data_IF_009906679844
#
_entry.id   IF_009906679844
#
_cell.length_a   1.000
_cell.length_b   1.000
_cell.length_c   1.000
_cell.angle_alpha   90.00
_cell.angle_beta   90.00
_cell.angle_gamma   90.00
#
_symmetry.space_group_name_H-M   'P 1'
#
loop_
_entity.id
_entity.type
_entity.pdbx_description
1 polymer ?
#
# COMPACT_ATOMS: atom_id res chain seq x y z
N UNK A 1 -4.81 26.10 16.20
CA UNK A 1 -4.56 25.43 15.59
C UNK A 1 -4.76 24.58 17.34
N UNK A 2 -5.96 23.24 17.29
CA UNK A 2 -6.10 22.49 18.04
C UNK A 2 -4.94 21.36 18.31
N UNK A 3 -4.04 20.94 18.46
CA UNK A 3 -3.58 19.48 18.47
C UNK A 3 -3.91 18.58 19.16
N UNK A 4 -4.11 17.60 18.30
CA UNK A 4 -4.52 16.49 18.54
C UNK A 4 -4.07 15.89 19.63
N UNK A 5 -5.01 14.90 20.16
CA UNK A 5 -4.53 14.08 21.28
C UNK A 5 -2.79 13.41 21.36
N UNK A 6 -2.53 13.11 22.46
CA UNK A 6 -1.14 12.09 21.19
C UNK A 6 -1.77 10.88 21.62
N UNK A 7 -3.23 10.21 22.22
CA UNK A 7 -4.11 8.84 22.08
C UNK A 7 -4.36 9.37 20.23
N UNK A 8 -4.44 9.95 19.77
CA UNK A 8 -4.77 10.18 18.27
C UNK A 8 -3.52 10.13 17.04
N UNK A 9 -2.16 10.82 17.85
CA UNK A 9 -1.11 10.53 16.77
C UNK A 9 -0.90 9.09 17.23
N UNK A 10 -0.77 8.45 18.47
CA UNK A 10 -0.26 7.01 18.38
C UNK A 10 -1.21 6.08 17.70
N UNK A 11 -2.51 6.42 17.45
CA UNK A 11 -3.52 5.44 17.12
C UNK A 11 -3.03 5.47 15.28
N UNK A 12 -2.93 6.82 15.16
CA UNK A 12 -2.37 6.81 13.67
C UNK A 12 -1.00 6.28 13.04
N UNK A 13 -0.12 6.27 13.89
CA UNK A 13 1.02 5.82 13.79
C UNK A 13 0.73 3.81 13.81
N UNK A 14 0.02 3.51 14.43
CA UNK A 14 -0.36 2.34 14.35
C UNK A 14 -0.94 1.42 13.00
N UNK A 15 -2.20 2.92 13.09
CA UNK A 15 -2.77 2.10 11.57
C UNK A 15 -1.98 2.85 10.51
N UNK A 16 -1.46 4.28 10.12
CA UNK A 16 -0.38 3.83 9.10
C UNK A 16 1.09 3.95 9.55
N UNK A 17 1.53 2.81 9.56
CA UNK A 17 3.44 2.17 9.82
C UNK A 17 3.65 2.83 8.59
N UNK A 18 5.12 3.10 8.45
CA UNK A 18 5.88 3.46 7.73
C UNK A 18 5.90 2.12 6.70
N UNK A 19 5.83 2.23 5.20
CA UNK A 19 5.88 1.13 3.63
C UNK A 19 3.99 1.23 3.89
N UNK A 20 3.44 1.64 4.62
CA UNK A 20 2.00 1.47 4.52
C UNK A 20 1.76 2.18 2.84
N UNK A 21 1.31 1.99 2.07
CA UNK A 21 0.10 2.08 0.55
C UNK A 21 -0.82 2.75 1.19
N UNK A 22 -1.19 4.18 0.23
CA UNK A 22 -2.34 5.24 0.32
C UNK A 22 -2.38 5.83 -0.92
N UNK A 23 -3.97 5.58 -0.92
CA UNK A 23 -4.40 6.66 -2.06
C UNK A 23 -4.81 7.48 -1.56
N UNK A 24 -4.81 9.23 -2.00
CA UNK A 24 -5.64 10.45 -1.31
C UNK A 24 -7.39 10.22 -2.01
N UNK A 25 -7.82 10.69 -1.19
CA UNK A 25 -9.27 10.79 -1.31
C UNK A 25 -9.88 11.88 -1.28
N UNK A 26 -9.34 13.17 -0.78
CA UNK A 26 -9.03 14.55 -0.27
C UNK A 26 -8.15 15.23 0.63
N UNK A 27 -7.67 16.54 -0.38
CA UNK A 27 -7.02 17.46 0.05
C UNK A 27 -7.39 18.67 -0.73
N UNK A 28 -7.64 19.82 -0.02
CA UNK A 28 -8.66 21.18 -0.64
C UNK A 28 -7.05 22.17 -0.28
N UNK A 29 -5.84 21.74 -1.23
CA UNK A 29 -4.59 22.84 -1.18
C UNK A 29 -4.68 23.21 -2.88
N UNK A 30 -3.99 24.21 -3.55
CA UNK A 30 -3.52 24.33 -4.86
C UNK A 30 -2.44 23.47 -5.27
N UNK A 31 -1.69 23.17 -4.44
CA UNK A 31 -0.73 22.33 -4.82
C UNK A 31 -0.82 20.77 -4.57
N UNK A 32 -1.96 20.78 -4.30
CA UNK A 32 -2.29 18.98 -3.63
C UNK A 32 -2.46 18.14 -4.59
N UNK A 33 -1.95 16.76 -4.83
CA UNK A 33 -1.50 16.04 -5.86
C UNK A 33 -2.94 15.79 -6.58
N UNK A 34 -3.34 15.00 -7.72
CA UNK A 34 -4.41 14.59 -7.96
C UNK A 34 -5.80 13.74 -7.01
N UNK A 35 -6.53 13.88 -6.75
CA UNK A 35 -7.26 12.83 -6.30
C UNK A 35 -7.06 11.51 -7.34
N UNK A 36 -6.90 10.26 -6.42
CA UNK A 36 -6.35 8.91 -6.82
C UNK A 36 -4.67 9.05 -6.81
N UNK A 37 -3.51 10.00 -6.65
CA UNK A 37 -2.58 9.69 -6.71
C UNK A 37 -2.44 9.04 -5.39
N UNK A 38 -1.36 8.05 -5.64
CA UNK A 38 -1.36 6.67 -4.30
C UNK A 38 0.44 7.52 -3.87
N UNK A 39 0.58 6.65 -3.00
CA UNK A 39 2.22 7.06 -2.16
C UNK A 39 2.23 5.97 -0.98
N UNK A 40 3.52 6.15 -1.32
CA UNK A 40 4.29 5.20 0.86
C UNK A 40 4.38 6.29 1.70
N UNK A 41 3.99 5.44 2.61
CA UNK A 41 3.99 6.12 4.23
C UNK A 41 5.19 6.46 4.85
N UNK A 42 5.70 7.65 5.44
CA UNK A 42 7.09 7.67 5.40
C UNK A 42 6.96 7.38 7.47
N UNK A 43 6.01 8.02 7.95
CA UNK A 43 5.46 8.00 9.14
C UNK A 43 4.43 8.88 9.59
N UNK A 44 4.22 9.29 11.18
CA UNK A 44 3.37 10.22 11.36
C UNK A 44 3.80 10.79 12.41
N UNK A 45 3.92 12.60 12.04
CA UNK A 45 4.56 13.36 12.97
C UNK A 45 3.68 13.77 14.26
N UNK A 46 4.13 14.47 14.73
CA UNK A 46 3.50 14.92 16.61
C UNK A 46 2.39 15.70 16.52
N UNK A 47 2.13 16.29 15.24
CA UNK A 47 0.95 17.03 14.65
C UNK A 47 -0.14 16.15 14.01
N UNK A 48 0.44 14.72 14.26
CA UNK A 48 -1.09 14.08 13.77
C UNK A 48 -0.96 14.01 11.93
N UNK A 49 0.32 14.66 11.41
CA UNK A 49 0.46 14.63 10.13
C UNK A 49 0.96 13.57 9.68
N UNK A 50 0.34 12.41 8.49
CA UNK A 50 0.74 11.40 7.53
C UNK A 50 1.50 11.34 6.66
N UNK A 51 2.89 11.68 7.06
CA UNK A 51 4.25 12.25 5.83
C UNK A 51 3.93 10.78 4.54
N UNK A 52 3.57 11.29 3.59
CA UNK A 52 3.88 10.42 2.24
C UNK A 52 4.89 10.72 1.34
N UNK A 53 5.20 9.88 1.25
CA UNK A 53 6.15 9.76 -0.54
C UNK A 53 4.78 9.58 -1.75
N UNK A 54 4.67 10.52 -2.22
CA UNK A 54 4.05 10.44 -3.34
C UNK A 54 4.42 9.78 -4.66
N UNK A 55 3.71 9.12 -5.21
CA UNK A 55 4.71 8.23 -6.33
C UNK A 55 4.55 9.59 -7.53
N UNK A 56 3.79 10.40 -7.71
CA UNK A 56 4.03 11.77 -8.40
C UNK A 56 5.21 12.56 -8.20
N UNK A 57 6.10 12.34 -6.96
CA UNK A 57 6.96 13.39 -6.23
C UNK A 57 6.50 14.43 -5.47
N UNK A 58 4.98 14.66 -5.27
CA UNK A 58 4.70 15.58 -4.38
C UNK A 58 5.12 15.34 -2.79
N UNK A 59 4.92 16.55 -2.30
CA UNK A 59 5.92 16.60 -0.80
C UNK A 59 5.09 17.44 0.12
N UNK A 60 3.62 16.88 -0.33
CA UNK A 60 2.30 17.00 0.84
C UNK A 60 2.19 16.27 1.39
N UNK A 61 2.17 16.44 3.14
CA UNK A 61 1.25 15.59 4.09
C UNK A 61 0.26 15.41 4.11
N UNK A 62 -0.48 14.63 4.65
CA UNK A 62 -2.06 14.23 4.87
C UNK A 62 -2.58 14.66 6.54
N UNK A 63 -3.24 15.85 6.52
CA UNK A 63 -2.83 16.57 7.55
C UNK A 63 -4.53 16.02 8.48
N UNK A 64 -4.15 15.27 9.63
CA UNK A 64 -5.12 14.99 10.10
C UNK A 64 -6.30 15.67 10.48
N UNK A 65 -7.69 15.85 9.94
CA UNK A 65 -9.02 16.60 10.00
C UNK A 65 -9.14 17.34 9.30
N UNK A 66 -8.26 17.75 8.31
CA UNK A 66 -8.35 18.38 7.24
C UNK A 66 -7.98 17.60 5.66
N UNK A 67 -6.86 16.82 5.47
CA UNK A 67 -6.97 15.97 4.66
C UNK A 67 -7.39 14.25 4.91
N UNK A 68 -7.95 13.44 3.50
CA UNK A 68 -8.35 12.50 3.86
C UNK A 68 -7.02 11.53 2.67
N UNK A 69 -6.94 10.32 3.25
CA UNK A 69 -6.43 9.00 2.05
C UNK A 69 -7.00 8.27 2.85
N UNK A 70 -6.61 6.82 2.04
CA UNK A 70 -7.73 5.66 2.16
C UNK A 70 -6.06 4.87 2.23
N UNK A 71 -6.23 3.47 3.13
CA UNK A 71 -5.14 2.51 3.18
C UNK A 71 -5.54 1.68 1.70
N UNK A 72 -4.60 0.84 1.51
CA UNK A 72 -4.86 0.15 -0.12
C UNK A 72 -4.25 -1.31 0.47
N UNK A 73 -4.94 -2.46 0.39
CA UNK A 73 -4.62 -3.54 0.39
C UNK A 73 -3.60 -4.10 -0.35
N UNK A 74 -1.83 -3.79 0.06
CA UNK A 74 -1.03 -3.69 -1.17
C UNK A 74 -0.36 -4.59 -0.31
N UNK A 75 0.06 -5.72 -1.34
CA UNK A 75 1.06 -6.68 -1.23
C UNK A 75 2.20 -6.81 -2.01
N UNK A 76 3.02 -7.12 -1.13
CA UNK A 76 4.78 -7.50 -2.44
C UNK A 76 4.33 -8.79 -2.72
N UNK A 77 4.75 -8.51 -3.56
CA UNK A 77 5.18 -10.44 -4.56
C UNK A 77 6.60 -10.52 -5.01
N UNK A 78 7.39 -11.44 -4.43
CA UNK A 78 8.78 -11.65 -5.56
C UNK A 78 8.63 -13.25 -6.83
N UNK A 79 8.68 -12.67 -7.18
CA UNK A 79 8.63 -13.67 -8.11
C UNK A 79 9.75 -14.12 -9.38
N UNK A 80 10.67 -15.43 -9.46
CA UNK A 80 11.29 -15.36 -10.44
C UNK A 80 12.91 -14.70 -10.14
N UNK A 81 12.68 -13.83 -8.88
CA UNK A 81 13.53 -13.22 -7.85
C UNK A 81 13.43 -11.44 -8.32
N UNK A 82 12.18 -11.64 -9.15
CA UNK A 82 11.49 -9.87 -9.36
C UNK A 82 10.48 -9.69 -7.71
N UNK A 83 10.69 -8.46 -7.42
CA UNK A 83 10.31 -7.95 -6.24
C UNK A 83 9.16 -7.02 -7.08
N UNK A 84 7.68 -7.02 -6.73
CA UNK A 84 6.66 -6.18 -7.29
C UNK A 84 6.09 -5.52 -5.78
N UNK A 85 5.92 -4.48 -5.48
CA UNK A 85 4.54 -3.77 -4.79
C UNK A 85 3.09 -3.77 -5.95
N UNK A 86 2.53 -4.62 -5.45
CA UNK A 86 0.99 -4.08 -6.09
C UNK A 86 -0.04 -3.52 -4.81
N UNK A 87 -0.83 -2.20 -5.44
CA UNK A 87 -1.65 -1.93 -4.78
C UNK A 87 -3.02 -2.39 -4.64
N UNK A 88 -3.28 -3.83 -5.09
CA UNK A 88 -4.50 -4.37 -4.73
C UNK A 88 -4.00 -5.96 -4.70
N UNK A 89 -4.24 -6.17 -3.30
CA UNK A 89 -4.86 -8.04 -3.42
C UNK A 89 -4.87 -8.62 -4.10
N UNK A 90 -6.01 -7.61 -4.73
CA UNK A 90 -7.47 -8.23 -6.01
C UNK A 90 -6.56 -8.45 -6.94
N UNK A 91 -5.82 -7.41 -7.49
CA UNK A 91 -5.68 -7.17 -8.51
C UNK A 91 -4.33 -7.95 -9.19
N UNK A 92 -3.59 -8.71 -7.41
CA UNK A 92 -2.39 -9.55 -7.76
C UNK A 92 -3.09 -10.89 -8.13
N UNK A 93 -3.94 -11.33 -6.93
CA UNK A 93 -4.53 -12.45 -7.12
C UNK A 93 -5.29 -12.78 -8.52
N UNK A 94 -5.86 -11.92 -9.42
CA UNK A 94 -6.15 -11.92 -10.79
C UNK A 94 -5.20 -12.20 -11.74
N UNK A 95 -3.94 -11.79 -11.43
CA UNK A 95 -3.32 -11.92 -12.40
C UNK A 95 -2.39 -13.05 -12.28
N UNK A 96 -1.72 -13.68 -11.15
CA UNK A 96 -1.56 -15.25 -10.96
C UNK A 96 -2.52 -15.72 -10.65
N UNK A 97 -3.39 -15.64 -11.02
CA UNK A 97 -4.50 -16.91 -11.54
C UNK A 97 -4.77 -16.93 -13.00
N UNK A 98 -4.29 -16.00 -13.73
CA UNK A 98 -4.19 -16.30 -14.79
C UNK A 98 -2.80 -16.76 -15.42
N UNK A 99 -1.86 -15.97 -14.58
CA UNK A 99 -0.73 -17.05 -15.36
C UNK A 99 -0.88 -18.33 -15.00
N UNK A 100 -1.09 -18.76 -13.69
CA UNK A 100 -1.37 -19.86 -13.33
C UNK A 100 -2.30 -20.73 -14.73
N UNK A 101 -3.30 -20.42 -15.35
CA UNK A 101 -4.45 -21.20 -16.04
C UNK A 101 -3.58 -21.04 -17.53
N UNK A 102 -2.73 -20.52 -17.47
CA UNK A 102 -1.97 -20.33 -18.64
C UNK A 102 -0.33 -21.32 -19.21
N UNK A 103 0.11 -21.30 -18.13
CA UNK A 103 0.95 -22.18 -17.32
C UNK A 103 0.86 -23.80 -17.12
N UNK A 104 2.10 -24.85 -17.05
CA UNK A 104 2.51 -25.75 -16.86
C UNK A 104 3.93 -26.21 -15.75
N UNK A 105 3.82 -27.50 -15.41
CA UNK A 105 5.12 -27.63 -14.80
C UNK A 105 5.80 -26.74 -13.99
N UNK A 106 6.86 -26.69 -13.50
CA UNK A 106 6.98 -26.20 -12.22
C UNK A 106 6.92 -24.41 -12.37
N UNK A 107 6.59 -23.53 -13.23
CA UNK A 107 6.14 -22.23 -13.56
C UNK A 107 4.30 -22.19 -12.79
N UNK A 108 3.88 -23.47 -13.31
CA UNK A 108 2.37 -23.34 -12.56
C UNK A 108 2.50 -23.58 -11.09
N UNK A 109 3.39 -24.61 -10.97
CA UNK A 109 3.69 -24.48 -9.03
C UNK A 109 4.16 -23.17 -8.22
N UNK A 110 5.33 -22.52 -9.44
CA UNK A 110 5.91 -21.29 -8.95
C UNK A 110 4.41 -20.17 -8.68
N UNK A 111 3.15 -19.85 -9.65
CA UNK A 111 2.35 -18.97 -9.78
C UNK A 111 1.35 -19.42 -9.01
N UNK A 112 0.91 -21.29 -8.67
CA UNK A 112 0.14 -21.50 -7.21
C UNK A 112 0.65 -21.14 -5.97
N UNK A 113 1.87 -21.22 -5.63
CA UNK A 113 2.53 -21.07 -4.43
C UNK A 113 1.69 -19.58 -4.07
N UNK A 114 2.34 -18.88 -4.68
CA UNK A 114 2.11 -17.31 -4.85
C UNK A 114 0.85 -16.67 -4.91
N UNK A 115 -0.56 -17.85 -5.66
CA UNK A 115 -1.39 -17.54 -5.20
C UNK A 115 -2.16 -18.30 -4.22
N UNK A 116 -1.70 -18.91 -3.54
CA UNK A 116 -2.16 -19.35 -2.21
C UNK A 116 -2.10 -18.79 -1.16
N UNK A 117 -0.48 -18.08 -1.32
CA UNK A 117 -0.23 -16.94 -0.32
C UNK A 117 -1.09 -15.90 -0.19
N UNK A 118 -0.89 -15.20 -1.45
CA UNK A 118 -2.57 -14.35 -1.78
C UNK A 118 -3.26 -14.28 -0.77
N UNK A 119 -3.97 -15.28 -1.34
CA UNK A 119 -5.27 -15.92 -1.12
C UNK A 119 -5.66 -15.93 0.69
N UNK A 120 -4.59 -16.44 1.33
CA UNK A 120 -4.27 -16.50 2.53
C UNK A 120 -4.59 -15.61 3.23
N UNK A 121 -4.12 -14.36 2.53
CA UNK A 121 -4.02 -13.03 3.43
C UNK A 121 -2.97 -12.75 3.71
N UNK A 122 -1.62 -13.45 3.07
CA UNK A 122 -0.06 -12.48 3.55
C UNK A 122 -0.15 -11.51 2.96
N UNK A 123 0.95 -10.41 3.30
CA UNK A 123 1.49 -9.36 3.05
C UNK A 123 2.29 -9.49 1.76
N UNK A 124 2.79 -10.54 1.99
CA UNK A 124 4.19 -11.17 1.30
C UNK A 124 3.75 -12.01 0.93
N UNK A 125 4.09 -12.38 -0.29
CA UNK A 125 4.27 -13.49 -1.40
C UNK A 125 5.78 -14.06 -2.12
N UNK A 126 6.09 -14.92 -1.92
CA UNK A 126 7.11 -15.28 -2.73
C UNK A 126 7.28 -16.81 -3.08
N UNK A 127 7.50 -16.94 -4.38
CA UNK A 127 7.67 -18.29 -5.22
C UNK A 127 9.12 -19.35 -4.36
N UNK A 128 10.06 -18.33 -3.81
CA UNK A 128 11.28 -18.87 -3.08
C UNK A 128 10.55 -19.24 -1.99
N UNK A 129 11.18 -21.20 -1.17
CA UNK A 129 11.20 -21.60 -0.23
C UNK A 129 11.44 -20.67 0.86
#
# INVERSE_FOLDING_TARGET
>A
MRFPSKEIVEQLRKEYPAGTRVELTRMDDVQAPPIGTKGTVKGVDDTASIMVAWDNGSGLNVVYGEDSCRKLDAVIVTCYGDTKVWDSRKDAIEFYLRAMAGSEGSEHERYSKIYVELSLGMPTATDEE
#
